data_IF_026219554109
#
_entry.id   IF_026219554109
#
_cell.length_a   1.000
_cell.length_b   1.000
_cell.length_c   1.000
_cell.angle_alpha   90.00
_cell.angle_beta   90.00
_cell.angle_gamma   90.00
#
_symmetry.space_group_name_H-M   'P 1'
#
loop_
_entity.id
_entity.type
_entity.pdbx_description
1 polymer ?
#
# COMPACT_ATOMS: atom_id res chain seq x y z
N UNK A 1 3.93 -19.30 0.62
CA UNK A 1 3.55 -18.00 0.49
C UNK A 1 4.29 -16.98 0.04
N UNK A 2 4.21 -16.15 -1.33
CA UNK A 2 5.14 -15.21 -1.86
C UNK A 2 4.48 -13.96 -1.49
N UNK A 3 4.84 -12.96 -1.12
CA UNK A 3 4.67 -11.31 -0.84
C UNK A 3 5.29 -10.44 -1.83
N UNK A 4 4.80 -10.06 -2.40
CA UNK A 4 5.55 -8.80 -3.60
C UNK A 4 5.23 -7.88 -2.97
N UNK A 5 6.26 -6.59 -3.12
CA UNK A 5 5.56 -5.34 -3.17
C UNK A 5 6.97 -4.24 -3.40
N UNK A 6 6.59 -3.16 -3.86
CA UNK A 6 7.07 -1.77 -4.17
C UNK A 6 6.96 -1.57 -5.42
N UNK A 7 6.71 -2.76 -6.25
CA UNK A 7 6.07 -2.18 -7.76
C UNK A 7 4.99 -3.30 -7.94
N UNK A 8 4.18 -2.84 -8.73
CA UNK A 8 3.09 -3.74 -9.58
C UNK A 8 3.38 -4.80 -9.72
N UNK A 9 3.47 -6.04 -9.44
CA UNK A 9 3.86 -7.55 -10.60
C UNK A 9 2.61 -7.73 -11.78
N UNK A 10 3.74 -7.90 -12.54
CA UNK A 10 2.58 -7.63 -14.31
C UNK A 10 1.41 -8.89 -13.93
N UNK A 11 0.15 -8.85 -14.36
CA UNK A 11 -0.42 -9.72 -14.85
C UNK A 11 0.24 -11.43 -15.02
N UNK A 12 0.40 -11.24 -16.19
CA UNK A 12 1.55 -12.51 -16.87
C UNK A 12 2.20 -13.09 -16.04
N UNK A 13 3.06 -12.38 -15.43
CA UNK A 13 3.89 -13.69 -13.98
C UNK A 13 3.11 -13.77 -13.09
N UNK A 14 2.11 -13.16 -12.68
CA UNK A 14 1.20 -13.89 -11.70
C UNK A 14 0.35 -15.18 -12.42
N UNK A 15 -0.05 -14.90 -13.35
CA UNK A 15 -0.84 -16.20 -14.71
C UNK A 15 -0.24 -17.62 -14.83
N UNK A 16 1.51 -17.35 -15.22
CA UNK A 16 2.06 -18.10 -14.88
C UNK A 16 2.22 -18.99 -13.90
N UNK A 17 2.54 -17.94 -13.10
CA UNK A 17 2.77 -18.21 -11.19
C UNK A 17 2.06 -19.08 -11.29
N UNK A 18 0.46 -19.17 -11.52
CA UNK A 18 -0.64 -19.72 -10.73
C UNK A 18 -0.84 -21.06 -11.43
N UNK A 19 -0.35 -21.03 -13.43
CA UNK A 19 -0.36 -22.20 -13.63
C UNK A 19 1.01 -22.98 -13.30
N UNK A 20 1.71 -22.72 -13.13
CA UNK A 20 2.70 -23.79 -12.48
C UNK A 20 3.09 -24.13 -11.05
N UNK A 21 1.97 -23.50 -9.81
CA UNK A 21 2.07 -23.61 -8.88
C UNK A 21 1.30 -23.01 -8.20
N UNK A 22 0.55 -23.98 -8.46
CA UNK A 22 -1.38 -23.92 -8.40
C UNK A 22 -1.80 -23.98 -6.45
N UNK A 23 -1.22 -23.85 -5.35
CA UNK A 23 -0.84 -24.24 -4.47
C UNK A 23 -0.12 -22.52 -3.82
N UNK A 24 0.31 -21.83 -4.83
CA UNK A 24 1.01 -20.77 -4.38
C UNK A 24 0.47 -19.86 -4.30
N UNK A 25 0.36 -18.83 -3.05
CA UNK A 25 -0.33 -18.01 -2.25
C UNK A 25 0.43 -16.88 -3.08
N UNK A 26 0.40 -15.81 -3.82
CA UNK A 26 1.01 -14.78 -4.25
C UNK A 26 0.06 -13.55 -3.50
N UNK A 27 0.82 -12.47 -2.67
CA UNK A 27 -0.01 -11.79 -1.85
C UNK A 27 0.93 -10.70 -1.91
N UNK A 28 0.02 -9.38 -2.49
CA UNK A 28 0.51 -8.04 -2.56
C UNK A 28 0.78 -7.14 -1.39
N UNK A 29 1.64 -6.56 -1.21
CA UNK A 29 1.79 -5.64 -0.16
C UNK A 29 2.50 -4.20 -0.42
N UNK A 30 2.02 -3.52 -0.03
CA UNK A 30 2.26 -2.07 0.31
C UNK A 30 2.86 -1.24 1.40
N UNK A 31 4.05 -0.97 0.96
CA UNK A 31 4.75 0.89 2.23
C UNK A 31 5.62 0.84 1.47
N UNK A 32 5.84 2.39 2.16
CA UNK A 32 7.56 3.11 2.12
C UNK A 32 8.46 2.88 3.04
N UNK A 33 9.63 3.18 2.90
CA UNK A 33 10.55 3.01 3.81
C UNK A 33 9.93 4.32 4.90
N UNK A 34 9.43 4.71 5.02
CA UNK A 34 9.04 6.05 5.98
C UNK A 34 7.35 5.21 6.35
N UNK A 35 7.12 4.47 6.32
CA UNK A 35 5.91 3.52 7.07
C UNK A 35 6.37 2.46 7.47
N UNK A 36 7.90 2.44 7.65
CA UNK A 36 8.47 0.66 7.92
C UNK A 36 7.64 -0.16 7.54
N UNK A 37 7.66 -0.49 6.34
CA UNK A 37 7.33 -1.48 5.24
C UNK A 37 6.74 -2.64 6.06
N UNK A 38 5.42 -3.82 6.26
CA UNK A 38 4.33 -3.03 4.81
C UNK A 38 3.21 -2.54 5.75
N UNK A 39 2.61 -1.07 5.27
CA UNK A 39 1.44 -0.57 5.41
C UNK A 39 0.52 -1.46 5.12
N UNK A 40 -0.09 -1.76 3.78
CA UNK A 40 -0.95 -2.85 3.44
C UNK A 40 -0.74 -4.26 3.23
N UNK A 41 -1.22 -5.09 3.59
CA UNK A 41 -1.37 -6.58 3.08
C UNK A 41 -2.45 -7.12 2.39
N UNK A 42 -2.66 -8.14 1.49
CA UNK A 42 -3.18 -8.47 0.88
C UNK A 42 -3.96 -9.52 1.69
N UNK A 43 -5.00 -9.80 2.09
CA UNK A 43 -5.59 -11.09 2.43
C UNK A 43 -5.61 -11.92 1.94
N UNK A 44 -4.98 -13.39 2.30
CA UNK A 44 -5.11 -14.76 2.17
C UNK A 44 -6.36 -15.47 1.60
N UNK A 45 -7.33 -14.58 2.13
CA UNK A 45 -8.77 -15.53 1.09
C UNK A 45 -9.17 -14.49 0.18
N UNK A 46 -8.58 -13.26 0.29
CA UNK A 46 -8.93 -12.07 -0.86
C UNK A 46 -8.25 -11.92 -2.10
N UNK A 47 -6.98 -12.67 -2.49
CA UNK A 47 -5.72 -12.16 -3.73
C UNK A 47 -6.25 -12.46 -4.54
N UNK A 48 -7.07 -13.68 -4.87
CA UNK A 48 -7.49 -13.99 -6.44
C UNK A 48 -8.58 -13.26 -6.82
N UNK A 49 -9.02 -12.47 -5.92
CA UNK A 49 -10.50 -11.55 -6.61
C UNK A 49 -10.26 -10.19 -6.62
N UNK A 50 -8.75 -9.93 -6.29
CA UNK A 50 -8.01 -8.63 -5.99
C UNK A 50 -6.69 -8.48 -6.19
N UNK A 51 -6.63 -9.23 -7.62
CA UNK A 51 -4.84 -9.17 -8.02
C UNK A 51 -3.93 -7.50 -8.35
N UNK A 52 -5.38 -6.10 -8.36
CA UNK A 52 -4.71 -5.53 -8.65
C UNK A 52 -5.08 -4.54 -7.85
N UNK A 53 -5.04 -4.99 -6.45
CA UNK A 53 -5.51 -3.96 -4.90
C UNK A 53 -3.80 -4.32 -4.15
N UNK A 54 -3.71 -3.81 -3.49
CA UNK A 54 -2.52 -3.69 -2.25
C UNK A 54 -3.28 -4.12 -1.37
N UNK A 55 -4.55 -4.54 -1.04
CA UNK A 55 -4.94 -4.88 0.46
C UNK A 55 -5.51 -3.78 1.24
N UNK A 56 -5.14 -4.51 2.75
CA UNK A 56 -5.90 -3.73 3.87
C UNK A 56 -4.56 -2.95 4.81
N UNK A 57 -5.26 -2.15 5.02
CA UNK A 57 -4.05 -1.54 5.92
C UNK A 57 -3.82 -2.82 7.20
N UNK A 58 -2.39 -2.71 7.89
CA UNK A 58 -2.53 -3.66 9.42
C UNK A 58 -2.86 -3.18 10.16
N UNK A 59 -3.26 -3.88 11.14
CA UNK A 59 -3.29 -3.49 12.51
C UNK A 59 -3.30 -2.45 12.71
N UNK A 60 -3.72 -1.37 13.55
CA UNK A 60 -3.20 -0.24 14.00
C UNK A 60 -2.65 1.09 13.13
N UNK A 61 -2.61 0.81 11.80
CA UNK A 61 -2.47 1.81 10.52
C UNK A 61 -3.68 1.99 9.92
N UNK A 62 -3.96 3.26 10.24
CA UNK A 62 -5.22 4.15 9.30
C UNK A 62 -4.73 4.66 7.53
N UNK A 63 -5.16 4.53 7.11
CA UNK A 63 -5.41 4.62 5.66
C UNK A 63 -6.60 5.60 4.99
N UNK A 64 -6.21 7.40 4.33
CA UNK A 64 -7.20 7.85 4.17
C UNK A 64 -6.42 8.38 2.31
N UNK A 65 -7.80 8.39 1.34
CA UNK A 65 -6.92 9.48 0.06
C UNK A 65 -8.37 10.92 0.62
N UNK A 66 -7.15 11.56 -0.04
CA UNK A 66 -7.52 13.09 0.09
C UNK A 66 -7.06 13.58 -1.31
N UNK A 67 -7.90 14.64 -1.34
CA UNK A 67 -7.96 15.58 -2.60
C UNK A 67 -6.61 16.78 -2.37
N UNK A 68 -6.17 17.27 -3.69
CA UNK A 68 -5.20 18.23 -3.39
C UNK A 68 -5.62 19.87 -2.67
N UNK A 69 -6.94 19.69 -2.00
CA UNK A 69 -7.53 20.32 -0.98
C UNK A 69 -6.87 19.87 0.53
N UNK A 70 -6.84 18.44 0.48
CA UNK A 70 -5.97 17.55 1.78
C UNK A 70 -7.62 17.04 2.42
N UNK A 71 -8.70 17.20 1.53
CA UNK A 71 -10.34 16.78 2.36
C UNK A 71 -10.17 15.34 1.85
N UNK A 72 -10.56 14.37 2.48
CA UNK A 72 -10.57 12.91 2.30
C UNK A 72 -11.47 12.29 1.14
N UNK A 73 -11.84 12.16 0.31
CA UNK A 73 -12.91 12.07 -1.31
C UNK A 73 -13.16 10.51 -0.78
N UNK A 74 -14.58 10.59 -1.26
CA UNK A 74 -15.48 9.43 -1.45
C UNK A 74 -14.88 8.12 -2.07
N UNK A 75 -15.43 6.87 -1.46
CA UNK A 75 -14.63 5.32 -1.62
C UNK A 75 -15.02 5.57 -3.42
N UNK A 76 -14.17 5.23 -3.72
CA UNK A 76 -13.81 5.17 -5.87
C UNK A 76 -13.36 6.48 -6.61
N UNK A 77 -13.11 7.16 -5.61
CA UNK A 77 -12.78 8.94 -6.15
C UNK A 77 -11.17 8.25 -5.69
N UNK A 78 -9.99 8.86 -6.98
CA UNK A 78 -8.95 8.83 -7.05
C UNK A 78 -8.24 10.01 -5.94
N UNK A 79 -7.61 9.84 -5.18
CA UNK A 79 -6.70 10.88 -4.35
C UNK A 79 -5.23 10.43 -4.33
N UNK A 80 -4.92 10.86 -3.16
CA UNK A 80 -3.50 10.75 -2.67
C UNK A 80 -3.77 9.89 -1.20
N UNK A 81 -3.02 8.85 -1.40
CA UNK A 81 -2.53 8.15 -0.10
C UNK A 81 -2.09 8.66 1.06
N UNK A 82 -2.89 9.07 2.14
CA UNK A 82 -2.16 9.13 3.31
C UNK A 82 -2.45 8.13 4.50
N UNK A 83 -0.99 7.85 5.05
CA UNK A 83 -1.26 6.73 6.15
C UNK A 83 -0.78 7.27 7.35
N UNK A 84 -1.26 6.94 8.51
CA UNK A 84 -0.69 7.11 9.91
C UNK A 84 -0.78 6.07 10.78
N UNK A 85 -0.09 6.05 11.57
CA UNK A 85 -0.28 4.71 12.33
C UNK A 85 1.15 4.74 13.31
N UNK A 86 1.54 3.63 14.14
CA UNK A 86 3.34 3.53 14.94
C UNK A 86 3.78 2.96 13.63
N UNK A 87 3.68 2.47 12.94
CA UNK A 87 4.55 2.06 11.97
C UNK A 87 5.20 3.55 11.02
N UNK A 88 4.74 4.74 11.22
CA UNK A 88 4.93 5.93 10.50
C UNK A 88 6.43 6.47 11.05
N UNK A 89 7.63 6.73 10.33
CA UNK A 89 8.74 6.63 10.73
C UNK A 89 8.71 8.78 11.81
N UNK A 90 9.39 8.97 12.23
CA UNK A 90 9.36 9.99 13.18
C UNK A 90 10.00 11.20 12.05
N UNK A 91 10.40 10.91 11.13
CA UNK A 91 11.70 11.43 9.90
C UNK A 91 12.59 10.95 9.48
N UNK A 92 12.95 11.86 8.28
CA UNK A 92 14.73 11.75 7.92
C UNK A 92 15.49 12.38 9.34
N UNK A 93 16.70 11.53 9.55
CA UNK A 93 17.82 11.96 9.98
C UNK A 93 18.25 13.09 9.60
N UNK A 94 18.56 14.13 10.61
CA UNK A 94 18.62 15.37 10.25
C UNK A 94 18.27 16.41 9.39
N UNK A 95 16.98 15.90 9.31
CA UNK A 95 16.16 16.73 8.43
C UNK A 95 14.37 17.51 8.83
N UNK A 96 14.28 17.36 9.52
CA UNK A 96 13.45 18.02 10.94
C UNK A 96 12.32 19.04 10.35
N UNK A 97 13.13 19.55 9.22
CA UNK A 97 11.81 20.55 8.58
C UNK A 97 11.32 19.81 7.57
N UNK A 98 11.57 18.38 6.94
CA UNK A 98 10.83 17.82 5.86
C UNK A 98 9.20 17.59 6.12
N UNK A 99 8.97 17.24 8.04
CA UNK A 99 8.23 16.08 8.12
C UNK A 99 6.82 17.37 8.92
N UNK A 100 7.67 18.62 8.98
CA UNK A 100 6.73 19.71 9.32
C UNK A 100 5.38 20.18 7.99
N UNK A 101 5.21 19.82 7.24
CA UNK A 101 4.37 19.88 6.10
C UNK A 101 3.76 18.42 5.23
N UNK A 102 5.00 17.37 5.30
CA UNK A 102 4.45 16.18 5.22
C UNK A 102 4.27 15.10 6.69
N UNK A 103 3.78 15.13 6.41
CA UNK A 103 2.80 13.46 7.61
C UNK A 103 3.53 12.00 6.23
N UNK A 104 4.22 11.71 6.38
CA UNK A 104 5.11 10.75 5.36
C UNK A 104 3.71 10.97 4.09
N UNK A 105 3.89 11.35 3.17
CA UNK A 105 2.96 11.70 2.00
C UNK A 105 2.75 10.34 0.96
N UNK A 106 2.74 8.94 0.92
CA UNK A 106 3.15 8.13 0.22
C UNK A 106 1.70 8.33 -1.48
N UNK A 107 2.46 9.27 -1.98
CA UNK A 107 1.52 10.11 -3.43
C UNK A 107 1.77 8.91 -4.47
N UNK A 108 0.65 7.59 -4.37
CA UNK A 108 0.31 6.74 -5.06
C UNK A 108 -1.08 6.43 -5.03
N UNK A 109 -1.34 7.07 -6.32
CA UNK A 109 -2.74 6.44 -7.16
C UNK A 109 -2.80 5.20 -6.99
N UNK A 110 -2.87 4.46 -6.19
CA UNK A 110 -3.66 3.13 -6.50
C UNK A 110 -5.22 3.44 -6.74
N UNK A 111 -5.96 2.39 -7.99
CA UNK A 111 -7.39 2.44 -8.36
C UNK A 111 -7.50 1.40 -7.29
N UNK A 112 -8.35 1.38 -6.16
CA UNK A 112 -8.70 0.87 -5.67
C UNK A 112 -9.67 0.00 -6.44
#
# INVERSE_FOLDING_TARGET
>A
MISDGGAPTPVATIEMLAARLPHLQLLSAYGATETTSPATIMPRTQWRGHIDSVGMSVPCGRIKLVDDTGIEVSRGTPGELWIAGPMVVPGYWQRRSCCARHRCRAMQTARF
#
